data_IF_453944285045
#
_entry.id   IF_453944285045
#
_cell.length_a   1.000
_cell.length_b   1.000
_cell.length_c   1.000
_cell.angle_alpha   90.00
_cell.angle_beta   90.00
_cell.angle_gamma   90.00
#
_symmetry.space_group_name_H-M   'P 1'
#
loop_
_entity.id
_entity.type
_entity.pdbx_description
1 polymer ?
#
# COMPACT_ATOMS: atom_id res chain seq x y z
N UNK A 1 2.95 10.24 31.76
CA UNK A 1 1.90 11.61 32.37
C UNK A 1 0.79 11.04 31.71
N UNK A 2 -0.26 11.29 32.81
CA UNK A 2 -1.62 10.92 32.29
C UNK A 2 -2.92 11.63 33.21
N UNK A 3 -3.51 12.65 32.38
CA UNK A 3 -4.41 13.20 33.32
C UNK A 3 -5.86 12.58 33.53
N UNK A 4 -5.98 12.35 34.71
CA UNK A 4 -7.13 11.66 34.81
C UNK A 4 -8.38 12.74 36.79
N UNK A 5 -9.69 12.97 36.00
CA UNK A 5 -10.57 13.65 36.99
C UNK A 5 -10.83 12.48 37.81
N UNK A 6 -10.73 13.22 39.05
CA UNK A 6 -11.55 12.13 39.97
C UNK A 6 -12.77 12.56 40.05
N UNK A 7 -13.40 13.92 39.97
CA UNK A 7 -14.99 14.40 40.28
C UNK A 7 -15.31 14.87 38.69
N UNK A 8 -16.43 14.65 38.06
CA UNK A 8 -16.94 15.56 36.98
C UNK A 8 -16.92 17.11 36.84
N UNK A 9 -16.58 17.20 38.13
CA UNK A 9 -16.42 19.23 38.02
C UNK A 9 -14.74 19.50 37.73
N UNK A 10 -13.97 18.23 37.66
CA UNK A 10 -12.74 18.78 37.61
C UNK A 10 -12.67 18.35 36.09
N UNK A 11 -13.29 18.50 35.09
CA UNK A 11 -13.26 18.08 33.78
C UNK A 11 -12.60 19.33 33.02
N UNK A 12 -12.89 20.20 33.20
CA UNK A 12 -12.29 21.71 33.15
C UNK A 12 -10.95 22.12 33.08
N UNK A 13 -10.44 21.38 34.68
CA UNK A 13 -9.13 21.92 34.85
C UNK A 13 -7.84 20.44 34.57
N UNK A 14 -8.72 19.73 34.25
CA UNK A 14 -8.19 17.86 33.41
C UNK A 14 -7.69 18.69 31.75
N UNK A 15 -8.76 19.88 31.38
CA UNK A 15 -8.86 19.38 30.24
C UNK A 15 -7.61 20.92 29.70
N UNK A 16 -7.85 21.86 30.31
CA UNK A 16 -6.61 23.22 30.60
C UNK A 16 -5.56 22.12 30.67
N UNK A 17 -4.89 21.75 31.51
CA UNK A 17 -3.82 21.41 31.73
C UNK A 17 -3.43 20.64 30.70
N UNK A 18 -4.12 19.35 29.88
CA UNK A 18 -3.93 18.96 28.63
C UNK A 18 -3.99 19.56 27.53
N UNK A 19 -4.22 20.98 27.44
CA UNK A 19 -3.80 22.07 26.47
C UNK A 19 -2.78 22.77 26.39
N UNK A 20 -2.80 23.12 28.26
CA UNK A 20 -0.89 23.78 28.48
C UNK A 20 0.29 22.87 27.69
N UNK A 21 -0.35 21.55 28.06
CA UNK A 21 0.61 20.28 27.22
C UNK A 21 0.91 20.41 25.97
N UNK A 22 -0.07 20.64 25.32
CA UNK A 22 -0.18 20.54 23.95
C UNK A 22 0.64 21.64 23.21
N UNK A 23 1.14 22.95 23.91
CA UNK A 23 1.48 24.16 23.23
C UNK A 23 3.02 23.85 23.20
N UNK A 24 3.97 23.29 24.29
CA UNK A 24 5.29 22.64 23.86
C UNK A 24 5.39 22.31 22.55
N UNK A 25 4.24 21.19 21.97
CA UNK A 25 4.33 19.97 21.29
C UNK A 25 3.89 20.61 19.64
N UNK A 26 4.53 20.14 18.53
CA UNK A 26 4.09 20.13 16.84
C UNK A 26 3.35 18.70 16.69
N UNK A 27 3.66 17.76 17.08
CA UNK A 27 3.23 16.37 16.55
C UNK A 27 2.35 15.54 17.40
N UNK A 28 1.18 15.40 16.90
CA UNK A 28 0.19 14.78 17.98
C UNK A 28 0.05 13.16 17.58
N UNK A 29 0.71 11.80 17.71
CA UNK A 29 0.87 10.77 17.65
C UNK A 29 -0.76 10.32 18.27
N UNK A 30 -1.33 9.39 18.04
CA UNK A 30 -2.62 9.13 18.13
C UNK A 30 -2.98 7.89 17.65
N UNK A 31 -4.47 7.06 17.67
CA UNK A 31 -4.50 5.90 17.25
C UNK A 31 -6.64 5.90 17.32
N UNK A 32 -7.12 6.07 15.88
CA UNK A 32 -8.13 6.48 14.96
C UNK A 32 -8.51 8.20 16.20
N UNK A 33 -7.69 8.86 16.56
CA UNK A 33 -7.67 10.11 17.08
C UNK A 33 -9.00 10.95 15.88
N UNK A 34 -8.48 10.89 14.57
CA UNK A 34 -9.20 11.86 14.43
C UNK A 34 -10.63 11.81 14.06
N UNK A 35 -11.16 10.54 14.19
CA UNK A 35 -13.14 10.32 14.05
C UNK A 35 -13.18 10.06 15.62
N UNK A 36 -12.62 10.42 16.77
CA UNK A 36 -13.20 10.18 18.24
C UNK A 36 -12.35 10.98 19.22
N UNK A 37 -11.40 10.91 19.32
CA UNK A 37 -10.70 12.00 20.68
C UNK A 37 -10.71 13.17 19.70
N UNK A 38 -10.32 13.52 19.03
CA UNK A 38 -9.66 15.24 18.54
C UNK A 38 -11.32 15.75 18.45
N UNK A 39 -12.14 15.26 17.93
CA UNK A 39 -14.01 15.61 17.74
C UNK A 39 -14.16 16.19 19.10
N UNK A 40 -14.00 15.22 19.93
CA UNK A 40 -14.89 14.97 21.53
C UNK A 40 -13.60 16.02 21.86
N UNK A 41 -12.73 16.27 21.61
CA UNK A 41 -11.94 17.42 22.70
C UNK A 41 -11.78 19.04 22.18
N UNK A 42 -12.46 18.42 21.01
CA UNK A 42 -12.49 20.16 19.75
C UNK A 42 -13.97 20.60 20.74
N UNK A 43 -14.92 19.61 20.74
CA UNK A 43 -16.76 20.11 21.48
C UNK A 43 -16.46 20.43 22.70
N UNK A 44 -15.44 20.11 23.51
CA UNK A 44 -14.94 20.22 25.11
C UNK A 44 -14.42 21.32 24.70
N UNK A 45 -13.59 21.60 24.39
CA UNK A 45 -13.47 23.37 24.17
C UNK A 45 -14.24 24.18 23.79
N UNK A 46 -14.91 24.09 22.46
CA UNK A 46 -16.34 25.19 22.48
C UNK A 46 -16.69 24.68 23.43
N UNK A 47 -17.21 24.06 24.11
CA UNK A 47 -18.04 24.06 25.46
C UNK A 47 -17.57 25.21 26.60
N UNK A 48 -16.17 24.77 26.65
CA UNK A 48 -15.92 26.10 28.05
C UNK A 48 -14.99 27.23 27.46
N UNK A 49 -15.31 27.77 26.13
CA UNK A 49 -14.85 28.67 25.42
C UNK A 49 -13.04 28.65 25.68
N UNK A 50 -12.68 27.75 25.52
CA UNK A 50 -11.25 27.04 25.51
C UNK A 50 -10.66 27.40 24.14
N UNK A 51 -9.34 27.77 23.65
CA UNK A 51 -8.67 27.93 22.67
C UNK A 51 -8.16 26.03 21.97
N UNK A 52 -8.54 25.60 21.20
CA UNK A 52 -7.98 24.45 20.90
C UNK A 52 -6.73 24.25 20.09
N UNK A 53 -5.58 23.70 20.52
CA UNK A 53 -4.38 23.75 19.77
C UNK A 53 -4.27 23.01 18.37
N UNK A 54 -5.15 21.34 18.01
CA UNK A 54 -4.89 20.88 17.16
C UNK A 54 -4.82 20.85 15.63
N UNK A 55 -5.58 22.40 15.75
CA UNK A 55 -5.26 22.92 14.01
C UNK A 55 -4.31 23.32 13.81
N UNK A 56 -3.12 23.25 14.69
CA UNK A 56 -1.66 23.53 14.23
C UNK A 56 -0.66 22.21 14.73
N UNK A 57 -1.17 21.53 15.18
CA UNK A 57 -0.45 20.53 14.72
C UNK A 57 -0.28 19.28 13.86
N UNK A 58 0.81 18.56 13.74
CA UNK A 58 0.62 17.50 12.85
C UNK A 58 0.40 16.63 13.52
N UNK A 59 -0.81 15.60 12.86
CA UNK A 59 -1.63 14.30 13.67
C UNK A 59 -1.13 13.17 12.96
N UNK A 60 -0.85 12.37 13.53
CA UNK A 60 -0.15 11.22 13.01
C UNK A 60 -0.79 9.68 13.61
N UNK A 61 -1.61 9.81 12.60
CA UNK A 61 -3.18 8.96 13.38
C UNK A 61 -2.92 7.25 12.53
N UNK A 62 -2.55 6.45 13.81
CA UNK A 62 -2.03 5.21 13.74
C UNK A 62 -2.37 4.07 12.66
N UNK A 63 -3.96 4.61 12.77
CA UNK A 63 -5.29 3.45 12.68
C UNK A 63 -5.58 3.77 11.13
N UNK A 64 -5.53 5.31 10.26
CA UNK A 64 -5.54 5.26 9.12
C UNK A 64 -4.01 5.44 8.43
N UNK A 65 -3.27 4.98 8.84
CA UNK A 65 -1.95 4.93 8.18
C UNK A 65 -1.79 3.25 7.71
N UNK A 66 -2.55 2.65 8.52
CA UNK A 66 -2.50 1.13 8.57
C UNK A 66 -3.86 0.36 7.71
N UNK A 67 -5.29 1.11 7.91
CA UNK A 67 -6.04 0.61 7.41
C UNK A 67 -5.71 0.31 5.73
N UNK A 68 -5.75 0.82 5.17
CA UNK A 68 -5.08 0.17 3.74
C UNK A 68 -4.92 -1.12 3.23
N UNK A 69 -3.63 -1.15 4.48
CA UNK A 69 -2.88 -2.71 4.66
C UNK A 69 -3.47 -3.54 5.00
N UNK A 70 -4.53 -3.24 5.40
CA UNK A 70 -5.54 -4.61 6.65
C UNK A 70 -5.22 -6.12 5.80
N UNK A 71 -5.63 -5.88 4.28
CA UNK A 71 -5.46 -6.78 4.04
C UNK A 71 -4.03 -7.89 3.59
N UNK A 72 -3.36 -6.76 3.47
CA UNK A 72 -1.89 -7.38 3.16
C UNK A 72 -1.20 -7.74 4.77
N UNK A 73 -1.55 -7.50 5.33
CA UNK A 73 -1.56 -7.42 7.10
C UNK A 73 -2.00 -8.75 7.34
N UNK A 74 -2.87 -9.76 6.59
CA UNK A 74 -3.94 -10.87 7.20
C UNK A 74 -4.43 -10.08 8.60
N UNK A 75 -5.03 -8.94 8.44
CA UNK A 75 -5.88 -8.72 9.78
C UNK A 75 -7.09 -8.71 9.91
N UNK A 76 -7.81 -9.57 10.70
CA UNK A 76 -9.20 -9.28 10.76
C UNK A 76 -9.68 -7.94 10.87
N UNK A 77 -9.28 -6.92 11.41
CA UNK A 77 -9.60 -5.81 11.47
C UNK A 77 -8.54 -5.20 12.38
N UNK A 78 -8.69 -3.77 12.38
CA UNK A 78 -7.17 -2.80 12.50
C UNK A 78 -7.84 -2.46 14.03
N UNK A 79 -8.13 -2.92 14.33
CA UNK A 79 -7.99 -2.05 16.06
C UNK A 79 -6.84 -2.37 16.46
N UNK A 80 -6.48 -1.55 17.73
CA UNK A 80 -4.84 -1.49 18.40
C UNK A 80 -5.11 -2.86 18.75
N UNK A 81 -5.80 -3.74 19.99
CA UNK A 81 -5.59 -4.90 20.17
C UNK A 81 -5.22 -6.20 18.99
N UNK A 82 -5.71 -5.95 18.05
CA UNK A 82 -5.29 -6.61 16.42
C UNK A 82 -4.24 -6.36 16.36
N UNK A 83 -3.56 -4.76 16.11
CA UNK A 83 -2.07 -4.68 15.54
C UNK A 83 -1.21 -4.89 16.79
N UNK A 84 -1.25 -4.81 17.76
CA UNK A 84 -0.44 -5.17 18.98
C UNK A 84 -0.19 -7.14 19.13
N UNK A 85 -1.26 -7.63 18.67
CA UNK A 85 -1.69 -9.10 18.49
C UNK A 85 -0.63 -9.78 17.39
N UNK A 86 -0.82 -8.63 16.61
CA UNK A 86 -0.26 -8.85 14.88
C UNK A 86 1.24 -8.84 14.94
N UNK A 87 1.46 -7.52 16.18
CA UNK A 87 3.19 -7.14 16.45
C UNK A 87 3.53 -7.93 17.32
N UNK A 88 3.10 -9.22 18.36
CA UNK A 88 3.48 -10.12 19.38
C UNK A 88 3.23 -9.69 20.13
N UNK A 89 2.72 -8.54 21.08
CA UNK A 89 2.50 -7.44 21.95
C UNK A 89 1.70 -8.26 23.27
N UNK A 90 1.96 -8.33 24.11
CA UNK A 90 1.28 -8.95 24.98
C UNK A 90 1.14 -7.97 26.12
N UNK A 91 -0.74 -8.16 26.41
CA UNK A 91 -1.35 -6.77 27.27
C UNK A 91 -1.54 -7.67 28.48
N UNK A 92 -1.45 -7.32 29.76
CA UNK A 92 -2.36 -7.95 31.15
C UNK A 92 -3.72 -7.63 31.30
N UNK A 93 -3.57 -6.18 30.70
CA UNK A 93 -5.29 -5.69 30.86
C UNK A 93 -6.77 -6.53 29.85
N UNK A 94 -7.49 -7.11 30.53
CA UNK A 94 -8.22 -7.68 29.92
C UNK A 94 -9.64 -7.36 29.85
N UNK A 95 -10.13 -5.76 30.21
CA UNK A 95 -11.13 -4.57 29.93
C UNK A 95 -11.14 -4.33 29.03
N UNK A 96 -12.44 -3.96 28.36
CA UNK A 96 -12.59 -3.57 26.94
C UNK A 96 -13.19 -1.86 27.79
N UNK A 97 -13.08 -0.36 26.63
CA UNK A 97 -13.41 0.52 27.10
C UNK A 97 -14.80 0.83 27.65
N UNK A 98 -15.71 0.15 27.31
CA UNK A 98 -17.18 -0.04 27.40
C UNK A 98 -17.41 -0.47 28.70
N UNK A 99 -16.86 -1.04 29.23
CA UNK A 99 -16.79 -1.72 30.98
C UNK A 99 -15.95 -0.48 31.70
N UNK A 100 -15.37 0.09 31.53
CA UNK A 100 -14.85 0.87 32.21
C UNK A 100 -15.36 2.43 32.47
N UNK A 101 -16.45 2.15 31.46
CA UNK A 101 -17.71 3.84 31.52
C UNK A 101 -17.97 3.44 32.95
N UNK A 102 -18.77 2.05 33.12
CA UNK A 102 -19.53 1.73 34.14
C UNK A 102 -18.43 1.95 35.86
N UNK A 103 -17.21 1.47 35.76
CA UNK A 103 -16.27 1.77 36.70
C UNK A 103 -15.81 2.83 37.22
N UNK A 104 -15.97 3.87 35.89
CA UNK A 104 -16.09 5.21 36.53
C UNK A 104 -16.87 6.10 37.12
N UNK A 105 -17.78 5.35 37.05
CA UNK A 105 -19.08 5.88 37.40
C UNK A 105 -19.18 5.55 39.05
N UNK A 106 -19.17 4.34 39.25
CA UNK A 106 -19.10 3.66 40.28
C UNK A 106 -17.60 4.64 41.19
N UNK A 107 -16.46 4.45 40.97
CA UNK A 107 -15.85 5.12 41.48
C UNK A 107 -15.65 6.80 41.34
N UNK A 108 -16.17 7.24 41.02
CA UNK A 108 -17.40 8.73 41.29
C UNK A 108 -18.14 8.52 42.31
N UNK A 109 -19.00 7.75 43.01
CA UNK A 109 -19.48 8.02 43.83
C UNK A 109 -19.21 6.89 45.08
N UNK A 110 -18.61 6.23 44.81
CA UNK A 110 -17.72 5.80 46.31
C UNK A 110 -16.37 5.18 45.86
N UNK A 111 -15.23 6.28 45.74
CA UNK A 111 -13.71 6.01 45.33
C UNK A 111 -13.36 4.94 46.05
N UNK A 112 -12.44 3.66 45.42
CA UNK A 112 -12.22 2.30 45.85
C UNK A 112 -11.02 2.52 45.23
N UNK A 113 -9.66 2.55 45.43
CA UNK A 113 -8.43 2.05 45.27
C UNK A 113 -8.10 1.16 43.81
N UNK A 114 -8.76 0.15 44.20
CA UNK A 114 -8.99 -0.72 42.74
C UNK A 114 -9.44 -0.18 41.98
N UNK A 115 -11.03 0.53 42.00
CA UNK A 115 -11.28 1.09 40.30
C UNK A 115 -10.02 2.42 39.62
N UNK A 116 -9.68 2.82 40.65
CA UNK A 116 -8.60 3.75 40.25
C UNK A 116 -7.02 3.05 39.75
N UNK A 117 -6.88 2.08 39.81
CA UNK A 117 -5.92 1.37 39.76
C UNK A 117 -6.39 0.78 38.60
N UNK A 118 -7.10 -0.07 38.47
CA UNK A 118 -7.83 -0.53 36.87
C UNK A 118 -8.03 0.82 35.89
N UNK A 119 -8.51 2.24 35.93
CA UNK A 119 -8.82 2.95 35.60
C UNK A 119 -7.24 3.35 34.81
N UNK A 120 -6.45 3.77 35.32
CA UNK A 120 -5.12 4.17 35.32
C UNK A 120 -4.40 3.11 34.34
N UNK A 121 -4.69 1.52 34.72
CA UNK A 121 -3.36 1.26 34.17
C UNK A 121 -4.27 0.65 32.93
N UNK A 122 -5.73 0.30 32.60
CA UNK A 122 -5.80 0.38 31.28
C UNK A 122 -5.40 1.16 30.51
N UNK A 123 -5.67 3.41 31.00
CA UNK A 123 -4.88 3.57 30.11
C UNK A 123 -3.30 4.03 29.75
N UNK A 124 -2.42 3.49 31.13
CA UNK A 124 -1.26 3.33 30.73
C UNK A 124 -1.19 2.12 29.67
N UNK A 125 -1.70 0.87 29.74
CA UNK A 125 -1.16 -0.20 29.18
C UNK A 125 -1.87 0.75 27.55
N UNK A 126 -3.13 1.22 26.93
CA UNK A 126 -3.04 2.02 25.85
C UNK A 126 -2.07 2.69 25.58
N UNK A 127 -1.70 3.55 26.19
CA UNK A 127 -0.55 4.58 25.84
C UNK A 127 0.80 3.37 25.63
N UNK A 128 1.38 2.49 25.95
CA UNK A 128 2.48 1.70 25.85
C UNK A 128 1.98 0.66 24.68
N UNK A 129 1.08 0.25 24.52
CA UNK A 129 0.71 -0.47 23.26
C UNK A 129 0.69 0.27 22.31
N UNK A 130 0.31 1.70 22.55
CA UNK A 130 0.19 2.50 21.07
C UNK A 130 1.64 2.82 20.22
N UNK A 131 2.44 3.14 21.56
CA UNK A 131 3.85 3.45 21.83
C UNK A 131 4.26 2.12 20.75
N UNK A 132 4.45 1.29 21.37
CA UNK A 132 5.21 0.16 20.85
C UNK A 132 4.89 -0.76 19.52
N UNK A 133 3.29 0.03 19.00
CA UNK A 133 3.25 -0.29 17.55
C UNK A 133 3.58 0.56 16.55
N UNK A 134 3.96 1.30 17.12
CA UNK A 134 4.64 2.51 16.18
C UNK A 134 5.85 1.87 15.07
N UNK A 135 6.28 0.79 15.32
CA UNK A 135 6.92 0.05 13.83
C UNK A 135 6.23 -0.50 12.56
N UNK A 136 5.00 -0.82 13.02
CA UNK A 136 3.56 -1.67 12.14
C UNK A 136 3.83 -0.31 10.69
N UNK A 137 4.36 1.22 11.19
CA UNK A 137 3.91 2.23 9.86
C UNK A 137 4.96 2.26 9.38
N UNK A 138 6.30 1.47 9.37
CA UNK A 138 6.88 1.07 8.31
C UNK A 138 6.44 0.20 7.02
N UNK A 139 4.89 -0.37 7.31
CA UNK A 139 4.24 -0.89 6.26
C UNK A 139 3.97 0.02 5.11
N UNK A 140 3.66 0.99 5.81
CA UNK A 140 3.06 2.39 4.70
C UNK A 140 4.19 2.79 4.64
N UNK A 141 5.32 2.95 4.76
CA UNK A 141 6.94 3.72 4.33
C UNK A 141 7.38 3.13 3.53
N UNK A 142 7.15 1.20 3.36
CA UNK A 142 7.50 1.01 1.84
C UNK A 142 6.79 1.80 0.58
N UNK A 143 5.48 2.81 0.59
CA UNK A 143 4.90 3.27 -0.51
C UNK A 143 5.37 4.39 -0.37
N UNK A 144 5.08 5.59 0.58
CA UNK A 144 6.19 6.89 1.20
C UNK A 144 7.55 7.59 0.71
N UNK A 145 8.41 6.48 1.46
CA UNK A 145 9.96 6.48 0.87
C UNK A 145 10.74 5.63 -0.21
N UNK A 146 11.70 6.32 -0.64
CA UNK A 146 11.91 5.21 -2.15
C UNK A 146 12.91 3.98 -1.65
N UNK A 147 12.80 3.23 -2.45
CA UNK A 147 13.44 2.07 -1.95
C UNK A 147 14.36 1.63 -2.86
N UNK A 148 15.54 0.90 -2.85
CA UNK A 148 16.56 0.60 -4.08
C UNK A 148 16.38 -0.94 -4.59
N UNK A 149 16.22 -1.08 -5.51
CA UNK A 149 16.36 -2.52 -6.24
C UNK A 149 18.13 -2.53 -6.17
N UNK A 150 18.61 -3.35 -5.46
CA UNK A 150 19.96 -3.60 -5.46
C UNK A 150 20.21 -4.40 -6.53
N UNK A 151 19.63 -5.88 -7.08
CA UNK A 151 19.66 -6.98 -7.55
C UNK A 151 18.64 -7.39 -9.02
N UNK A 152 18.83 -7.60 -9.77
CA UNK A 152 17.77 -7.94 -10.82
C UNK A 152 18.79 -9.13 -11.38
N UNK A 153 17.59 -10.54 -11.46
CA UNK A 153 18.08 -11.43 -11.89
C UNK A 153 17.24 -12.47 -12.61
N UNK A 154 17.23 -13.04 -13.84
CA UNK A 154 16.44 -13.77 -14.22
C UNK A 154 16.42 -15.27 -12.96
N UNK A 155 15.36 -16.25 -12.66
CA UNK A 155 14.97 -16.84 -12.07
C UNK A 155 14.39 -18.04 -13.20
N UNK A 156 14.44 -19.35 -13.10
CA UNK A 156 14.43 -20.21 -14.12
C UNK A 156 13.64 -21.27 -12.97
N UNK A 157 12.08 -21.57 -13.03
CA UNK A 157 11.67 -22.62 -12.14
C UNK A 157 10.47 -23.96 -13.07
N UNK A 158 10.22 -24.96 -12.93
CA UNK A 158 9.39 -25.47 -13.24
C UNK A 158 7.93 -25.59 -12.41
N UNK A 159 7.21 -25.06 -13.22
CA UNK A 159 5.51 -25.07 -12.79
C UNK A 159 5.07 -26.62 -12.49
N UNK A 160 3.72 -26.38 -11.97
CA UNK A 160 2.92 -27.77 -11.47
C UNK A 160 2.80 -28.60 -12.75
N UNK A 161 2.83 -28.49 -13.98
CA UNK A 161 2.73 -29.28 -15.20
C UNK A 161 4.04 -29.73 -15.83
N UNK A 162 5.21 -29.78 -15.46
CA UNK A 162 6.51 -29.53 -15.36
C UNK A 162 7.26 -28.75 -16.36
N UNK A 163 6.63 -27.32 -16.86
CA UNK A 163 7.06 -26.44 -17.54
C UNK A 163 7.92 -25.65 -16.70
N UNK A 164 8.84 -25.54 -17.83
CA UNK A 164 10.11 -24.38 -17.56
C UNK A 164 9.47 -22.95 -17.81
N UNK A 165 9.33 -22.44 -16.45
CA UNK A 165 8.54 -20.90 -16.20
C UNK A 165 10.36 -20.17 -16.08
N UNK A 166 9.99 -18.88 -16.63
CA UNK A 166 10.95 -17.29 -16.40
C UNK A 166 10.45 -16.43 -15.37
N UNK A 167 10.88 -15.95 -14.77
CA UNK A 167 10.57 -15.26 -14.00
C UNK A 167 11.61 -13.84 -13.41
N UNK A 168 11.56 -12.71 -13.63
CA UNK A 168 12.61 -11.76 -12.85
C UNK A 168 12.58 -11.46 -11.72
N UNK A 169 14.01 -11.63 -10.61
CA UNK A 169 13.53 -11.54 -9.27
C UNK A 169 14.15 -10.32 -9.13
N UNK A 170 14.03 -9.13 -8.33
CA UNK A 170 14.23 -7.84 -7.96
C UNK A 170 14.80 -8.11 -6.69
N UNK A 171 16.19 -7.75 -6.19
CA UNK A 171 16.22 -7.66 -5.01
C UNK A 171 16.08 -6.57 -4.21
N UNK A 172 15.51 -5.77 -3.05
CA UNK A 172 14.64 -4.63 -3.00
C UNK A 172 15.92 -4.29 -1.92
N UNK A 173 15.93 -2.92 -0.84
CA UNK A 173 16.50 -2.78 0.23
C UNK A 173 16.20 -1.69 0.68
N UNK A 174 15.14 -1.94 1.83
CA UNK A 174 14.31 -0.88 2.52
C UNK A 174 15.27 0.65 3.24
N UNK A 175 15.48 1.36 3.41
CA UNK A 175 15.72 2.13 4.57
C UNK A 175 15.52 1.60 5.86
N UNK A 176 14.65 1.03 6.24
CA UNK A 176 13.81 0.99 7.82
C UNK A 176 13.74 -0.53 7.50
N UNK A 177 13.72 -1.69 8.73
CA UNK A 177 13.03 -2.78 9.33
C UNK A 177 11.68 -2.89 9.22
N UNK A 178 11.25 -3.87 8.70
CA UNK A 178 10.03 -4.81 8.75
C UNK A 178 9.53 -5.28 10.03
N UNK A 179 8.67 -4.71 11.00
CA UNK A 179 8.59 -5.71 12.48
C UNK A 179 8.42 -7.32 12.16
N UNK A 180 7.89 -7.98 10.83
CA UNK A 180 7.20 -8.97 10.98
C UNK A 180 7.42 -9.34 9.12
N UNK A 181 7.66 -10.42 8.71
CA UNK A 181 7.97 -11.03 7.51
C UNK A 181 6.24 -10.98 7.04
N UNK A 182 6.42 -9.91 5.93
CA UNK A 182 5.10 -10.09 4.83
C UNK A 182 5.34 -10.65 3.50
N UNK A 183 4.44 -11.46 3.17
CA UNK A 183 4.48 -11.86 1.80
C UNK A 183 3.28 -11.88 0.79
N UNK A 184 2.84 -11.00 -0.10
CA UNK A 184 1.97 -11.15 -1.41
C UNK A 184 2.19 -11.95 -3.03
N UNK A 185 0.99 -12.56 -3.00
CA UNK A 185 0.29 -13.12 -4.06
C UNK A 185 -0.20 -12.64 -5.03
N UNK A 186 -0.34 -12.37 -6.40
CA UNK A 186 -1.48 -11.30 -7.61
C UNK A 186 -0.96 -11.60 -8.59
N UNK A 187 -1.55 -12.13 -9.60
CA UNK A 187 -1.63 -12.18 -11.23
C UNK A 187 -0.17 -12.72 -11.29
N UNK A 188 0.20 -14.08 -10.57
CA UNK A 188 1.79 -14.20 -11.00
C UNK A 188 2.93 -13.80 -10.41
N UNK A 189 2.83 -12.06 -9.72
CA UNK A 189 3.46 -11.96 -9.20
C UNK A 189 3.74 -12.13 -7.76
N UNK A 190 4.70 -12.50 -7.52
CA UNK A 190 4.85 -12.48 -5.72
C UNK A 190 5.95 -11.78 -5.05
N UNK A 191 5.64 -10.95 -3.61
CA UNK A 191 6.70 -10.21 -3.24
C UNK A 191 6.62 -10.72 -1.61
N UNK A 192 7.68 -10.92 -1.33
CA UNK A 192 8.07 -11.27 0.19
C UNK A 192 9.19 -10.10 0.30
N UNK A 193 9.13 -9.85 1.74
CA UNK A 193 9.86 -9.07 2.66
C UNK A 193 9.50 -9.02 4.05
N UNK A 194 11.59 -9.21 4.66
CA UNK A 194 11.71 -9.36 5.95
C UNK A 194 13.03 -8.83 6.35
N UNK A 195 13.01 -8.27 7.64
CA UNK A 195 13.97 -7.72 8.06
C UNK A 195 14.03 -5.73 7.32
N UNK A 196 14.75 -5.79 6.39
CA UNK A 196 14.88 -4.45 5.77
C UNK A 196 15.46 -5.17 3.80
N UNK A 197 15.33 -6.05 3.40
CA UNK A 197 14.98 -6.85 2.40
C UNK A 197 13.61 -7.43 1.68
N UNK A 198 13.54 -7.15 0.39
CA UNK A 198 12.28 -7.57 -0.29
C UNK A 198 12.86 -8.17 -1.80
N UNK A 199 12.18 -9.47 -1.96
CA UNK A 199 12.07 -10.18 -2.99
C UNK A 199 10.93 -9.95 -4.22
N UNK A 200 11.00 -9.16 -5.30
CA UNK A 200 10.09 -9.13 -5.90
C UNK A 200 10.06 -10.26 -7.16
N UNK A 201 9.08 -10.86 -7.46
CA UNK A 201 8.75 -11.89 -8.71
C UNK A 201 8.22 -11.64 -9.14
N UNK A 202 8.33 -11.60 -10.71
CA UNK A 202 7.02 -10.84 -11.87
C UNK A 202 7.75 -12.15 -13.32
N UNK A 203 6.19 -12.74 -13.29
CA UNK A 203 6.33 -13.36 -14.71
C UNK A 203 7.61 -13.09 -16.42
N UNK A 204 8.14 -13.41 -16.78
CA UNK A 204 8.38 -13.49 -18.02
C UNK A 204 6.87 -13.47 -19.38
N UNK A 205 6.88 -13.07 -19.58
CA UNK A 205 6.38 -13.61 -21.22
C UNK A 205 7.25 -13.59 -22.73
N UNK A 206 7.34 -14.75 -23.34
CA UNK A 206 8.29 -14.74 -24.12
C UNK A 206 7.25 -14.77 -25.42
N UNK A 207 7.79 -14.62 -26.63
CA UNK A 207 7.02 -15.23 -27.92
C UNK A 207 6.47 -13.55 -28.43
N UNK A 208 5.39 -13.43 -29.11
CA UNK A 208 5.03 -12.73 -29.93
C UNK A 208 3.74 -11.41 -29.44
N UNK A 209 4.42 -10.76 -29.14
CA UNK A 209 3.27 -9.31 -28.64
C UNK A 209 3.01 -8.54 -30.18
N UNK A 210 1.60 -7.73 -29.62
CA UNK A 210 1.53 -6.57 -30.60
C UNK A 210 1.28 -5.20 -30.16
N UNK A 211 2.09 -4.75 -31.30
CA UNK A 211 2.16 -3.70 -31.08
C UNK A 211 0.96 -2.73 -31.94
N UNK A 212 -0.15 -2.00 -31.50
CA UNK A 212 -1.21 -1.28 -31.96
C UNK A 212 -1.08 -0.11 -32.52
N UNK A 213 -1.23 0.43 -33.18
CA UNK A 213 -0.96 1.74 -34.32
C UNK A 213 -2.36 2.67 -33.93
N UNK A 214 -2.45 3.76 -33.36
CA UNK A 214 -3.84 4.31 -33.14
C UNK A 214 -3.94 5.33 -34.31
N UNK A 215 -2.94 5.51 -35.36
CA UNK A 215 -3.96 5.94 -36.69
C UNK A 215 -4.12 4.64 -37.82
N UNK A 216 -4.87 3.79 -37.28
CA UNK A 216 -4.95 2.66 -38.11
C UNK A 216 -5.53 3.23 -39.25
N UNK A 217 -6.29 4.65 -40.01
CA UNK A 217 -7.02 5.20 -41.35
C UNK A 217 -5.95 5.08 -41.98
N UNK A 218 -4.56 5.28 -41.62
CA UNK A 218 -3.33 5.17 -42.59
C UNK A 218 -2.71 4.05 -42.62
N UNK A 219 -3.04 2.70 -42.29
CA UNK A 219 -2.78 1.66 -42.79
C UNK A 219 -4.03 0.86 -43.42
N UNK A 220 -2.95 -0.22 -44.78
CA UNK A 220 -3.81 -1.34 -44.64
C UNK A 220 -3.27 -2.93 -43.86
N UNK A 221 -4.15 -3.56 -43.77
CA UNK A 221 -3.97 -5.25 -42.98
C UNK A 221 -3.70 -5.63 -44.35
N UNK A 222 -2.71 -6.70 -44.14
CA UNK A 222 -2.31 -8.08 -45.21
C UNK A 222 -1.95 -9.03 -44.69
N UNK A 223 -3.66 -9.79 -45.16
CA UNK A 223 -3.72 -10.91 -43.82
C UNK A 223 -3.21 -11.94 -44.06
N UNK A 224 -2.21 -12.27 -45.24
CA UNK A 224 -1.11 -13.29 -45.98
C UNK A 224 -0.42 -13.29 -44.61
N UNK A 225 0.06 -11.87 -44.37
CA UNK A 225 1.66 -11.67 -43.40
C UNK A 225 1.23 -11.35 -42.36
N UNK A 226 0.06 -11.28 -41.73
CA UNK A 226 -0.61 -10.78 -40.51
C UNK A 226 -0.05 -9.86 -39.48
N UNK A 227 -0.30 -8.80 -40.77
CA UNK A 227 1.08 -7.32 -40.07
C UNK A 227 -0.04 -6.37 -40.75
N UNK A 228 0.24 -4.82 -40.26
CA UNK A 228 -0.11 -4.09 -40.87
C UNK A 228 1.00 -3.09 -41.77
N UNK A 229 0.54 -2.29 -42.64
CA UNK A 229 1.26 -1.55 -43.34
C UNK A 229 0.71 -0.22 -43.62
N UNK A 230 1.35 0.99 -43.85
CA UNK A 230 1.23 1.65 -43.63
C UNK A 230 0.66 2.47 -45.41
N UNK A 231 0.26 3.21 -45.52
CA UNK A 231 -0.49 3.19 -47.05
C UNK A 231 0.47 3.97 -48.18
N UNK A 232 1.77 4.59 -48.28
CA UNK A 232 2.78 4.72 -48.26
C UNK A 232 3.69 4.10 -48.98
N UNK A 233 3.87 2.55 -47.91
CA UNK A 233 4.18 1.55 -48.74
C UNK A 233 3.62 0.27 -49.01
N UNK A 234 2.33 0.20 -48.57
CA UNK A 234 1.21 -0.73 -49.12
C UNK A 234 0.88 -0.13 -50.33
N UNK A 235 0.96 0.73 -51.08
CA UNK A 235 1.09 1.18 -52.57
C UNK A 235 2.01 0.06 -53.52
N UNK A 236 2.62 -0.23 -52.91
CA UNK A 236 3.54 -1.48 -53.94
C UNK A 236 2.51 -2.89 -53.43
N UNK A 237 2.27 -3.12 -53.00
CA UNK A 237 1.35 -4.77 -52.29
C UNK A 237 -0.16 -4.27 -53.38
N UNK A 238 -0.53 -5.44 -54.55
CA UNK A 238 -1.97 -5.86 -54.74
C UNK A 238 -2.69 -5.75 -54.21
N UNK A 239 -4.21 -4.66 -54.82
CA UNK A 239 -4.78 -4.44 -54.22
C UNK A 239 -5.63 -5.62 -53.64
N UNK A 240 -5.53 -7.12 -54.07
CA UNK A 240 -5.99 -8.08 -53.48
C UNK A 240 -5.81 -9.28 -52.34
N UNK A 241 -4.61 -8.56 -52.07
CA UNK A 241 -3.70 -8.83 -50.77
C UNK A 241 -3.78 -8.05 -49.56
N UNK A 242 -4.46 -6.72 -49.99
CA UNK A 242 -4.92 -5.74 -48.73
C UNK A 242 -6.12 -5.89 -48.51
N UNK A 243 -6.42 -5.38 -47.09
CA UNK A 243 -7.68 -4.72 -46.88
C UNK A 243 -7.60 -3.27 -46.20
N UNK A 244 -8.16 -2.02 -45.90
CA UNK A 244 -8.23 -1.26 -44.91
C UNK A 244 -8.24 -1.87 -43.65
N UNK A 245 -7.17 -1.54 -43.10
CA UNK A 245 -6.61 -1.57 -41.22
C UNK A 245 -8.10 -1.37 -40.28
N UNK A 246 -8.42 -2.13 -39.65
CA UNK A 246 -9.46 -1.79 -38.41
C UNK A 246 -8.20 -1.30 -37.39
N UNK A 247 -8.41 -0.95 -36.65
CA UNK A 247 -7.77 -0.61 -35.43
C UNK A 247 -7.73 -1.84 -34.25
N UNK A 248 -8.58 -3.51 -34.43
CA UNK A 248 -8.00 -4.26 -34.32
C UNK A 248 -6.96 -5.37 -34.94
N UNK A 249 -6.61 -4.69 -36.45
CA UNK A 249 -5.82 -5.33 -37.00
C UNK A 249 -4.54 -5.00 -37.33
N UNK A 250 -4.54 -3.48 -37.20
CA UNK A 250 -3.75 -2.42 -37.24
C UNK A 250 -2.13 -2.81 -36.38
N UNK A 251 -1.62 -3.53 -36.38
CA UNK A 251 -0.41 -3.93 -35.86
C UNK A 251 0.69 -4.35 -36.09
N UNK A 252 1.81 -4.33 -35.61
CA UNK A 252 3.08 -5.49 -35.81
C UNK A 252 3.11 -6.04 -34.61
N UNK A 253 3.83 -7.29 -35.11
CA UNK A 253 4.10 -8.35 -34.30
C UNK A 253 5.11 -8.09 -33.89
N UNK A 254 6.07 -8.26 -32.37
CA UNK A 254 7.26 -8.13 -32.34
C UNK A 254 7.41 -9.19 -30.92
N UNK A 255 8.34 -10.24 -32.03
CA UNK A 255 9.01 -11.33 -30.79
C UNK A 255 10.15 -10.65 -29.48
N UNK A 256 9.95 -11.42 -28.46
CA UNK A 256 10.67 -10.57 -27.58
C UNK A 256 10.11 -11.17 -26.13
N UNK A 257 11.15 -10.99 -25.00
CA UNK A 257 11.18 -11.29 -23.61
C UNK A 257 10.43 -9.78 -23.49
N UNK A 258 8.80 -10.59 -22.69
CA UNK A 258 8.06 -8.80 -22.05
C UNK A 258 7.78 -9.16 -20.35
N UNK A 259 7.16 -8.26 -19.62
CA UNK A 259 6.76 -7.89 -18.54
C UNK A 259 5.56 -7.35 -18.90
N UNK A 260 4.65 -7.49 -17.71
CA UNK A 260 3.26 -7.28 -17.43
C UNK A 260 3.26 -5.78 -16.95
N UNK A 261 2.50 -4.59 -17.49
CA UNK A 261 2.56 -3.73 -16.62
C UNK A 261 0.83 -3.32 -16.56
N UNK A 262 0.08 -3.05 -15.54
CA UNK A 262 -1.59 -2.33 -15.54
C UNK A 262 -1.92 -1.56 -15.53
N UNK A 263 -0.76 -0.56 -15.37
CA UNK A 263 -0.62 1.18 -15.30
C UNK A 263 0.45 0.89 -16.57
N UNK A 264 -0.03 2.28 -17.84
CA UNK A 264 0.80 2.30 -18.73
C UNK A 264 1.99 3.11 -18.15
N UNK A 265 3.24 2.49 -17.80
CA UNK A 265 4.17 3.25 -17.22
C UNK A 265 5.75 2.73 -18.32
N UNK A 266 5.95 1.86 -19.43
CA UNK A 266 6.58 1.61 -19.67
C UNK A 266 5.79 1.49 -21.57
N UNK A 267 7.11 2.43 -22.44
CA UNK A 267 6.24 2.84 -23.90
C UNK A 267 7.38 2.18 -24.72
N UNK A 268 6.87 1.13 -26.04
CA UNK A 268 6.45 1.30 -26.30
C UNK A 268 5.46 -0.02 -25.86
N UNK A 269 3.85 0.14 -26.01
CA UNK A 269 2.84 -0.69 -25.19
C UNK A 269 2.43 -2.05 -25.82
N UNK A 270 2.61 -3.09 -25.76
CA UNK A 270 1.84 -4.17 -26.52
C UNK A 270 1.30 -4.60 -25.77
N UNK A 271 0.73 -6.00 -26.71
CA UNK A 271 -0.78 -6.14 -26.06
C UNK A 271 -0.44 -7.70 -26.43
N UNK A 272 -1.05 -8.76 -26.20
CA UNK A 272 -1.81 -10.13 -26.75
C UNK A 272 -2.53 -10.00 -27.34
N UNK A 273 -4.00 -9.52 -27.58
CA UNK A 273 -4.88 -9.06 -28.18
C UNK A 273 -5.01 -7.25 -28.20
N UNK A 274 -5.97 -7.03 -29.30
CA UNK A 274 -6.62 -5.60 -29.51
C UNK A 274 -7.20 -5.35 -27.97
N UNK A 275 -8.13 -6.43 -27.85
CA UNK A 275 -9.10 -6.08 -26.55
C UNK A 275 -8.84 -6.37 -25.13
N UNK A 276 -7.31 -6.40 -24.95
CA UNK A 276 -6.53 -7.34 -23.73
C UNK A 276 -6.48 -6.22 -22.57
N UNK A 277 -6.88 -5.87 -21.60
CA UNK A 277 -6.59 -4.72 -20.83
C UNK A 277 -5.24 -4.77 -20.21
N UNK A 278 -4.37 -5.93 -19.78
CA UNK A 278 -3.30 -6.26 -19.51
C UNK A 278 -2.55 -5.51 -20.43
N UNK A 279 -1.45 -5.08 -20.53
CA UNK A 279 -0.49 -4.22 -20.98
C UNK A 279 0.91 -4.64 -20.95
N UNK A 280 2.13 -4.88 -21.71
CA UNK A 280 3.30 -5.62 -21.59
C UNK A 280 3.95 -4.07 -22.11
N UNK A 281 5.42 -4.34 -21.54
CA UNK A 281 6.87 -3.42 -22.57
C UNK A 281 7.88 -4.92 -22.55
N UNK A 282 8.51 -4.46 -23.79
CA UNK A 282 9.47 -5.29 -24.37
C UNK A 282 11.37 -4.95 -22.98
N UNK A 283 11.22 -6.40 -22.55
CA UNK A 283 12.49 -6.15 -21.69
C UNK A 283 13.88 -6.05 -22.47
N UNK A 284 14.01 -4.81 -23.13
CA UNK A 284 14.72 -4.24 -23.95
C UNK A 284 16.41 -4.90 -22.89
N UNK A 285 17.27 -4.74 -24.20
CA UNK A 285 18.92 -4.59 -23.33
C UNK A 285 19.20 -3.31 -22.69
N UNK A 286 18.22 -2.25 -22.83
CA UNK A 286 18.36 -0.53 -22.08
C UNK A 286 18.00 -0.63 -20.63
N UNK A 287 16.86 -1.41 -21.00
CA UNK A 287 15.78 -2.05 -19.49
C UNK A 287 16.25 -2.92 -18.55
N UNK A 288 17.36 -3.82 -19.14
CA UNK A 288 17.78 -4.54 -18.21
C UNK A 288 19.49 -4.13 -17.58
N UNK A 289 19.70 -3.28 -18.21
CA UNK A 289 21.12 -2.04 -17.81
C UNK A 289 20.14 -0.90 -16.69
N UNK A 290 19.34 -0.62 -16.58
CA UNK A 290 19.02 0.63 -15.96
C UNK A 290 17.85 -0.17 -14.49
N UNK A 291 18.88 0.30 -13.64
CA UNK A 291 18.36 -0.21 -12.29
C UNK A 291 17.00 1.22 -11.96
N UNK A 292 17.00 2.70 -12.40
CA UNK A 292 15.88 3.18 -12.38
C UNK A 292 15.11 2.56 -12.98
N UNK A 293 14.26 2.23 -13.48
CA UNK A 293 13.72 1.47 -14.79
C UNK A 293 13.01 0.51 -13.97
N UNK A 294 14.16 -0.18 -12.98
CA UNK A 294 13.42 -1.49 -12.49
C UNK A 294 13.04 -0.91 -11.24
N UNK A 295 13.59 0.00 -10.56
CA UNK A 295 13.12 1.05 -9.38
C UNK A 295 11.76 1.31 -9.36
N UNK A 296 11.22 2.03 -10.91
CA UNK A 296 9.95 2.39 -10.99
C UNK A 296 8.97 1.43 -11.50
N UNK A 297 9.48 0.41 -12.04
CA UNK A 297 8.74 -0.97 -12.39
C UNK A 297 8.52 -1.65 -10.71
N UNK A 298 9.64 -1.76 -9.83
CA UNK A 298 8.94 -2.63 -8.80
C UNK A 298 8.26 -1.54 -7.72
N UNK A 299 8.67 -0.63 -7.97
CA UNK A 299 7.33 0.34 -7.21
C UNK A 299 5.78 0.09 -8.13
N UNK A 300 5.49 -0.17 -8.91
CA UNK A 300 4.26 0.28 -9.47
C UNK A 300 3.70 -1.30 -9.27
N UNK A 301 4.64 -2.59 -9.62
CA UNK A 301 4.35 -4.04 -9.07
C UNK A 301 3.93 -3.88 -7.72
N UNK A 302 4.62 -3.46 -6.68
CA UNK A 302 4.17 -3.29 -5.15
C UNK A 302 3.02 -2.77 -4.66
N UNK A 303 2.65 -1.36 -5.62
CA UNK A 303 1.17 -1.24 -5.33
C UNK A 303 0.18 -1.43 -6.41
N UNK A 304 0.23 -2.12 -7.41
CA UNK A 304 -0.88 -3.05 -8.06
C UNK A 304 -1.22 -4.36 -6.84
N UNK A 305 0.27 -5.21 -6.34
CA UNK A 305 -0.27 -5.93 -5.10
C UNK A 305 -1.34 -5.56 -4.11
N UNK A 306 -1.00 -4.40 -3.72
CA UNK A 306 -1.57 -3.86 -1.83
C UNK A 306 -3.06 -3.36 -2.34
N UNK A 307 -2.75 -2.20 -3.75
CA UNK A 307 -4.54 -1.47 -3.66
C UNK A 307 -5.33 -2.20 -4.74
N UNK A 308 -5.01 -3.17 -5.60
CA UNK A 308 -5.36 -3.94 -6.48
C UNK A 308 -4.68 -3.41 -7.80
N UNK A 309 -5.09 -4.78 -8.79
CA UNK A 309 -4.80 -4.14 -10.08
C UNK A 309 -6.27 -3.85 -10.56
N UNK A 310 -5.97 -2.49 -11.67
CA UNK A 310 -7.26 -2.03 -11.73
C UNK A 310 -8.00 -2.45 -12.68
N UNK A 311 -9.56 -2.76 -12.44
CA UNK A 311 -10.78 -3.93 -12.93
C UNK A 311 -10.81 -3.86 -14.38
#
# INVERSE_FOLDING_TARGET
MQFFAEKKEEEVDVLKAFLSLCQSHSILVHYNGNNFDIPYMKQKCAQYHLREPFSHMTGVDIYKRIMPYKKLLGLENVKQKTVEQFMGIKRDDQYNGGELIQIYEDYVKAPLPSDLDLLLLHNADDMKGMFSILPVLTYSDMFTHPFKVVKVQSNKYEDMNGDTQTEVLMKIRFPFLFPKQITFTGNGCRFRAEENEGYLKVPVVYGSMKYFYSNYKEYYYLPAEDTAMHKSVAAFVDPQFREPAKASTCYTRKEGAFLPQWDIIFSPVFKAEYGDKLCYFELTEAIKRSPAEFGKYAYHILDMLVHGFAK
#
